data_IF_513909545222
#
_entry.id   IF_513909545222
#
_cell.length_a   1.000
_cell.length_b   1.000
_cell.length_c   1.000
_cell.angle_alpha   90.00
_cell.angle_beta   90.00
_cell.angle_gamma   90.00
#
_symmetry.space_group_name_H-M   'P 1'
#
loop_
_entity.id
_entity.type
_entity.pdbx_description
1 polymer ?
#
# COMPACT_ATOMS: atom_id res chain seq x y z
N UNK A 1 25.62 13.09 62.82
CA UNK A 1 24.63 11.92 62.44
C UNK A 1 25.19 11.01 61.56
N UNK A 2 26.12 10.25 61.90
CA UNK A 2 27.16 8.89 61.51
C UNK A 2 26.12 8.23 60.18
N UNK A 3 26.71 8.57 59.34
CA UNK A 3 25.95 7.79 57.78
C UNK A 3 27.06 6.55 58.26
N UNK A 4 26.10 4.58 58.43
CA UNK A 4 26.78 3.95 58.43
C UNK A 4 26.89 2.96 57.68
N UNK A 5 28.33 2.17 57.42
CA UNK A 5 28.51 2.29 55.88
C UNK A 5 27.90 1.06 55.25
N UNK A 6 26.36 0.88 55.99
CA UNK A 6 25.43 0.29 54.75
C UNK A 6 24.91 1.01 54.22
N UNK A 7 24.85 2.14 54.76
CA UNK A 7 23.82 3.42 53.97
C UNK A 7 25.06 4.23 52.66
N UNK A 8 26.42 3.90 52.81
CA UNK A 8 27.25 4.18 51.52
C UNK A 8 27.23 3.50 50.62
N UNK A 9 27.15 1.87 50.54
CA UNK A 9 27.11 1.02 49.94
C UNK A 9 25.64 0.89 48.90
N UNK A 10 24.11 1.07 50.01
CA UNK A 10 23.05 0.88 49.29
C UNK A 10 22.81 1.43 47.47
N UNK A 11 23.54 2.28 47.31
CA UNK A 11 23.22 2.59 45.62
C UNK A 11 24.45 2.15 44.87
N UNK A 12 25.39 1.38 45.51
CA UNK A 12 26.44 0.60 44.44
C UNK A 12 25.73 -0.52 44.03
N UNK A 13 24.95 -1.50 45.01
CA UNK A 13 23.93 -2.96 45.29
C UNK A 13 22.93 -2.52 44.24
N UNK A 14 22.25 -1.44 44.70
CA UNK A 14 20.97 -1.21 43.57
C UNK A 14 21.96 -0.93 41.79
N UNK A 15 22.50 -0.64 41.54
CA UNK A 15 23.13 0.10 40.20
C UNK A 15 23.75 -1.80 39.67
N UNK A 16 24.30 -2.34 40.29
CA UNK A 16 24.77 -3.63 39.97
C UNK A 16 23.35 -4.83 39.71
N UNK A 17 22.66 -4.75 41.03
CA UNK A 17 21.92 -5.49 40.17
C UNK A 17 21.06 -4.69 39.47
N UNK A 18 20.96 -3.94 38.65
CA UNK A 18 19.67 -3.10 37.73
C UNK A 18 20.87 -3.71 36.45
N UNK A 19 22.12 -3.19 36.37
CA UNK A 19 23.00 -3.66 35.13
C UNK A 19 22.99 -5.72 35.08
N UNK A 20 22.89 -6.18 36.52
CA UNK A 20 22.56 -7.33 36.16
C UNK A 20 21.40 -7.79 35.75
N UNK A 21 20.17 -7.48 35.94
CA UNK A 21 19.02 -7.38 35.12
C UNK A 21 19.13 -6.86 34.01
N UNK A 22 19.84 -6.37 33.34
CA UNK A 22 20.32 -5.54 32.14
C UNK A 22 20.91 -7.11 31.16
N UNK A 23 21.91 -7.27 31.99
CA UNK A 23 22.37 -8.91 31.49
C UNK A 23 21.84 -9.78 31.45
N UNK A 24 21.02 -9.97 32.33
CA UNK A 24 19.91 -11.21 32.05
C UNK A 24 19.06 -11.40 30.86
N UNK A 25 18.52 -9.88 31.00
CA UNK A 25 17.46 -9.84 29.83
C UNK A 25 17.91 -9.99 28.97
N UNK A 26 19.22 -9.24 28.37
CA UNK A 26 20.11 -9.65 26.67
C UNK A 26 20.54 -11.11 26.64
N UNK A 27 20.81 -11.96 27.18
CA UNK A 27 21.03 -12.99 27.43
C UNK A 27 19.49 -13.88 27.36
N UNK A 28 19.00 -13.54 27.58
CA UNK A 28 17.33 -14.31 27.61
C UNK A 28 16.97 -13.60 26.31
N UNK A 29 16.91 -12.97 25.65
CA UNK A 29 16.44 -12.59 24.40
C UNK A 29 17.02 -13.12 23.15
N UNK A 30 18.87 -13.17 23.51
CA UNK A 30 19.53 -14.20 22.20
C UNK A 30 19.07 -15.12 22.80
N UNK A 31 18.96 -15.88 23.74
CA UNK A 31 18.30 -17.69 24.06
C UNK A 31 17.30 -17.70 23.23
N UNK A 32 15.87 -16.70 23.80
CA UNK A 32 14.04 -16.64 23.23
C UNK A 32 14.97 -16.80 21.27
N UNK A 33 15.75 -15.79 20.95
CA UNK A 33 15.90 -15.58 19.40
C UNK A 33 15.64 -17.09 18.75
N UNK A 34 17.10 -17.34 19.20
CA UNK A 34 17.86 -18.76 19.05
C UNK A 34 17.28 -19.73 19.08
N UNK A 35 15.98 -20.04 19.86
CA UNK A 35 15.19 -21.28 20.48
C UNK A 35 14.12 -20.53 19.62
N UNK A 36 13.53 -20.04 18.72
CA UNK A 36 12.35 -19.49 18.05
C UNK A 36 11.58 -19.56 19.32
N UNK A 37 11.29 -18.82 20.53
CA UNK A 37 10.44 -18.55 21.25
C UNK A 37 9.52 -17.41 20.59
N UNK A 38 8.47 -17.08 21.37
CA UNK A 38 6.97 -16.51 20.76
C UNK A 38 8.08 -14.69 20.85
N UNK A 39 7.02 -13.93 19.97
CA UNK A 39 7.46 -12.59 19.74
C UNK A 39 7.12 -12.30 21.17
N UNK A 40 6.30 -12.28 22.30
CA UNK A 40 6.00 -11.56 23.98
C UNK A 40 6.99 -12.21 24.31
N UNK A 41 7.57 -13.43 24.74
CA UNK A 41 8.81 -13.61 24.82
C UNK A 41 10.11 -12.56 24.85
N UNK A 42 10.43 -12.81 23.58
CA UNK A 42 11.12 -11.65 23.47
C UNK A 42 10.88 -10.31 23.74
N UNK A 43 9.82 -9.79 23.77
CA UNK A 43 9.62 -8.69 24.06
C UNK A 43 9.99 -8.29 25.40
N UNK A 44 9.15 -9.13 26.30
CA UNK A 44 9.54 -9.22 27.59
C UNK A 44 11.09 -9.23 28.26
N UNK A 45 12.16 -9.94 27.42
CA UNK A 45 13.54 -10.26 27.69
C UNK A 45 13.81 -8.59 27.33
N UNK A 46 13.91 -8.02 26.60
CA UNK A 46 14.17 -7.00 25.87
C UNK A 46 13.76 -5.44 26.79
N UNK A 47 12.72 -6.00 27.72
CA UNK A 47 12.13 -4.72 28.57
C UNK A 47 12.98 -5.17 30.16
N UNK A 48 13.32 -6.36 30.04
CA UNK A 48 14.12 -6.25 31.36
C UNK A 48 15.27 -6.20 31.12
N UNK A 49 15.48 -6.06 29.87
CA UNK A 49 17.17 -5.91 29.47
C UNK A 49 17.45 -4.32 29.74
N UNK A 50 16.82 -3.21 28.96
CA UNK A 50 16.56 -2.30 28.96
C UNK A 50 16.12 -1.05 30.31
N UNK A 51 15.22 -2.04 30.94
CA UNK A 51 14.32 -1.47 32.00
C UNK A 51 15.82 -1.53 33.32
N UNK A 52 16.26 -2.86 33.13
CA UNK A 52 17.60 -2.90 33.82
C UNK A 52 18.21 -1.87 33.82
N UNK A 53 18.89 -1.44 32.17
CA UNK A 53 20.33 -0.57 31.90
C UNK A 53 19.67 1.07 32.38
N UNK A 54 18.35 1.16 32.00
CA UNK A 54 17.68 2.74 32.56
C UNK A 54 18.02 3.28 34.12
N UNK A 55 17.44 1.92 34.35
CA UNK A 55 17.40 2.30 36.24
C UNK A 55 19.15 2.00 36.99
N UNK A 56 19.70 1.60 36.30
CA UNK A 56 21.14 1.36 36.62
C UNK A 56 21.71 2.60 36.44
N UNK A 57 22.03 3.13 35.15
CA UNK A 57 22.28 4.96 34.68
C UNK A 57 21.74 5.78 35.49
N UNK A 58 20.48 5.53 35.63
CA UNK A 58 19.83 6.48 36.50
C UNK A 58 20.39 6.62 38.17
N UNK A 59 20.19 5.64 38.24
CA UNK A 59 20.95 5.65 39.80
C UNK A 59 22.61 6.10 40.10
N UNK A 60 23.12 5.44 38.88
CA UNK A 60 24.23 5.99 38.93
C UNK A 60 24.35 7.97 38.55
N UNK A 61 23.78 8.17 37.93
CA UNK A 61 23.88 9.98 37.47
C UNK A 61 23.34 10.33 38.41
N UNK A 62 22.31 10.02 39.30
CA UNK A 62 21.91 10.37 40.66
C UNK A 62 23.17 10.25 41.92
N UNK A 63 23.58 9.29 42.14
CA UNK A 63 24.38 8.60 43.53
C UNK A 63 25.71 8.86 43.27
N UNK A 64 26.58 8.44 42.18
CA UNK A 64 27.70 8.79 41.83
C UNK A 64 28.62 9.89 41.39
N UNK A 65 27.49 10.18 40.46
CA UNK A 65 28.18 11.89 39.76
C UNK A 65 28.14 13.19 40.96
N UNK A 66 29.32 13.79 40.35
CA UNK A 66 29.19 15.03 41.18
C UNK A 66 28.02 15.48 40.27
N UNK A 67 27.30 16.06 41.36
CA UNK A 67 25.65 17.03 41.39
C UNK A 67 26.15 18.55 41.59
N UNK A 68 26.53 19.81 40.88
CA UNK A 68 26.85 20.95 40.89
C UNK A 68 26.29 21.71 40.00
N UNK A 69 26.02 22.81 40.31
CA UNK A 69 25.68 23.82 39.10
C UNK A 69 27.25 24.35 38.28
N UNK A 70 27.31 24.30 37.15
CA UNK A 70 28.12 24.66 36.37
C UNK A 70 27.68 26.01 35.89
N UNK A 71 28.09 26.86 35.68
CA UNK A 71 28.04 27.81 34.82
C UNK A 71 29.31 28.56 33.77
N UNK A 72 28.69 28.20 32.58
CA UNK A 72 29.63 28.68 31.52
C UNK A 72 29.00 29.67 31.03
N UNK A 73 30.07 30.61 30.37
CA UNK A 73 29.77 31.83 30.10
C UNK A 73 29.60 31.94 28.71
N UNK A 74 28.37 31.79 28.11
CA UNK A 74 28.17 31.85 26.87
C UNK A 74 28.64 32.89 25.66
N UNK A 75 29.73 32.93 24.54
CA UNK A 75 29.67 33.78 24.14
C UNK A 75 28.50 34.34 23.15
N UNK A 76 28.12 34.99 23.02
CA UNK A 76 26.96 35.58 22.64
C UNK A 76 26.49 35.08 21.35
N UNK A 77 25.20 34.69 20.68
CA UNK A 77 24.58 34.65 19.97
C UNK A 77 25.24 35.43 18.49
N UNK A 78 26.00 36.25 18.76
CA UNK A 78 26.24 37.23 17.47
C UNK A 78 27.71 37.08 17.36
N UNK A 79 28.57 36.93 16.50
CA UNK A 79 30.16 36.78 16.33
C UNK A 79 30.44 38.24 16.32
N UNK A 80 31.57 38.30 17.33
CA UNK A 80 32.57 40.12 17.02
C UNK A 80 32.43 40.64 15.21
N UNK A 81 31.97 42.34 15.41
CA UNK A 81 32.12 42.69 13.97
C UNK A 81 33.36 42.71 13.32
N UNK A 82 34.45 42.54 13.96
CA UNK A 82 35.96 42.42 13.71
C UNK A 82 35.89 41.51 12.43
N UNK A 83 35.47 39.91 13.75
CA UNK A 83 35.24 38.66 12.45
C UNK A 83 34.63 38.62 11.50
N UNK A 84 33.23 39.25 11.26
CA UNK A 84 32.34 39.92 10.38
C UNK A 84 32.81 40.59 8.69
N UNK A 85 33.41 41.44 9.20
CA UNK A 85 34.24 42.33 8.64
C UNK A 85 35.49 41.49 7.97
N UNK A 86 35.86 41.16 8.38
CA UNK A 86 36.97 40.40 8.27
C UNK A 86 36.62 39.05 7.42
N UNK A 87 35.99 38.32 7.55
CA UNK A 87 35.24 37.37 6.63
C UNK A 87 34.65 38.25 5.33
N UNK A 88 34.14 38.99 5.65
CA UNK A 88 33.49 40.09 4.25
C UNK A 88 34.48 40.27 3.29
N UNK A 89 35.66 40.95 4.15
CA UNK A 89 37.19 41.55 3.33
C UNK A 89 37.45 40.41 2.34
N UNK A 90 37.19 38.97 2.95
CA UNK A 90 38.04 37.84 2.43
C UNK A 90 36.98 37.50 0.95
N UNK A 91 35.99 37.34 1.45
CA UNK A 91 34.67 36.85 0.27
C UNK A 91 34.97 38.09 -0.69
N UNK A 92 35.22 39.31 -0.62
CA UNK A 92 35.06 40.26 -1.49
C UNK A 92 36.22 40.27 -2.44
N UNK A 93 37.52 40.01 -1.52
CA UNK A 93 39.08 39.97 -1.99
C UNK A 93 38.93 38.73 -3.46
N UNK A 94 38.40 37.52 -3.13
CA UNK A 94 38.13 36.56 -3.76
C UNK A 94 37.77 37.00 -5.19
N UNK A 95 36.91 37.44 -5.10
CA UNK A 95 35.05 38.50 -6.50
C UNK A 95 36.94 39.10 -7.84
N UNK A 96 37.69 38.69 -7.76
CA UNK A 96 38.43 38.92 -9.20
C UNK A 96 37.88 39.31 -10.58
N UNK A 97 37.85 40.69 -10.98
CA UNK A 97 36.86 40.52 -12.64
C UNK A 97 37.35 39.69 -13.77
N UNK A 98 38.53 39.36 -13.39
CA UNK A 98 39.50 38.81 -14.76
C UNK A 98 38.89 37.53 -15.25
N UNK A 99 38.04 36.53 -14.43
CA UNK A 99 37.77 35.47 -14.61
C UNK A 99 35.64 35.60 -15.16
N UNK A 100 35.33 36.30 -15.57
CA UNK A 100 33.75 36.34 -15.84
C UNK A 100 33.46 35.58 -16.58
N UNK A 101 34.01 34.95 -17.67
CA UNK A 101 34.12 33.99 -18.63
C UNK A 101 34.03 32.71 -18.34
N UNK A 102 35.35 32.61 -17.29
CA UNK A 102 35.07 30.83 -17.17
C UNK A 102 34.11 30.88 -15.89
N UNK A 103 33.68 31.65 -15.22
CA UNK A 103 33.03 31.52 -13.65
C UNK A 103 31.86 31.21 -15.29
N UNK A 104 31.09 32.18 -15.61
CA UNK A 104 30.09 32.14 -16.97
C UNK A 104 30.24 30.60 -17.14
N UNK A 105 31.15 30.16 -18.18
CA UNK A 105 31.12 28.53 -18.20
C UNK A 105 31.03 27.85 -17.17
N UNK A 106 31.50 27.94 -16.20
CA UNK A 106 31.32 27.06 -14.79
C UNK A 106 29.91 26.99 -14.98
N UNK A 107 28.85 27.68 -14.51
CA UNK A 107 27.31 27.90 -14.12
C UNK A 107 27.27 27.38 -15.61
N UNK A 108 27.26 27.30 -16.75
CA UNK A 108 26.54 26.62 -17.33
C UNK A 108 26.93 25.31 -17.49
N UNK A 109 27.82 25.20 -17.33
CA UNK A 109 28.45 23.54 -17.08
C UNK A 109 27.38 22.83 -15.93
N UNK A 110 27.47 23.93 -14.95
CA UNK A 110 26.44 23.11 -13.44
C UNK A 110 25.06 22.98 -13.72
N UNK A 111 24.92 24.07 -14.59
CA UNK A 111 23.25 23.88 -14.86
C UNK A 111 22.68 23.11 -15.63
N UNK A 112 23.38 22.96 -17.01
CA UNK A 112 23.25 21.74 -17.68
C UNK A 112 23.66 20.23 -17.49
N UNK A 113 24.53 19.88 -16.21
CA UNK A 113 24.80 18.59 -15.44
C UNK A 113 23.08 18.84 -14.83
N UNK A 114 22.88 20.09 -14.09
CA UNK A 114 21.45 19.88 -13.52
C UNK A 114 20.61 19.82 -14.35
N UNK A 115 19.91 20.29 -15.52
CA UNK A 115 19.21 20.05 -16.60
C UNK A 115 19.05 18.05 -16.61
N UNK A 116 20.19 17.57 -17.06
CA UNK A 116 20.35 16.00 -17.56
C UNK A 116 20.32 15.53 -16.04
N UNK A 117 20.22 15.69 -14.89
CA UNK A 117 19.91 14.77 -13.78
C UNK A 117 18.41 15.09 -13.80
N UNK A 118 17.62 15.71 -14.38
CA UNK A 118 16.16 15.75 -14.50
C UNK A 118 15.99 14.57 -15.37
N UNK A 119 16.85 14.44 -16.43
CA UNK A 119 16.54 13.74 -17.38
C UNK A 119 15.86 12.30 -17.11
N UNK A 120 16.55 11.12 -16.17
CA UNK A 120 15.80 9.99 -15.73
C UNK A 120 14.10 10.14 -15.47
N UNK A 121 13.66 11.27 -14.83
CA UNK A 121 12.09 11.41 -14.85
C UNK A 121 11.45 11.33 -16.28
N UNK A 122 11.90 11.27 -17.58
CA UNK A 122 11.13 11.16 -18.48
C UNK A 122 11.04 9.11 -18.35
N UNK A 123 11.63 8.62 -17.51
CA UNK A 123 11.86 6.97 -17.94
C UNK A 123 10.21 6.81 -16.97
N UNK A 124 9.86 7.88 -15.61
CA UNK A 124 8.56 7.69 -15.09
C UNK A 124 7.53 8.21 -15.77
N UNK A 125 8.01 8.99 -16.88
CA UNK A 125 6.33 9.47 -17.76
C UNK A 125 6.08 8.64 -19.25
N UNK A 126 7.45 8.08 -19.33
CA UNK A 126 6.85 7.07 -20.53
C UNK A 126 6.32 5.69 -20.37
N UNK A 127 4.91 5.17 -20.36
CA UNK A 127 4.77 3.62 -20.08
C UNK A 127 5.27 2.97 -21.30
N UNK A 128 5.69 2.32 -20.61
CA UNK A 128 6.42 0.77 -21.30
C UNK A 128 5.20 -0.44 -21.90
N UNK A 129 4.88 -0.12 -22.96
CA UNK A 129 4.03 -1.26 -23.60
C UNK A 129 2.96 0.12 -24.56
N UNK A 130 1.54 -0.54 -24.37
CA UNK A 130 0.51 0.00 -24.67
C UNK A 130 -0.06 1.13 -24.14
N UNK A 131 -1.16 2.36 -24.85
CA UNK A 131 -1.05 3.22 -24.05
C UNK A 131 -1.72 3.25 -22.94
N UNK A 132 -1.83 3.90 -21.68
CA UNK A 132 -2.50 3.57 -20.41
C UNK A 132 -3.74 3.55 -20.94
N UNK A 133 -4.31 4.21 -21.86
CA UNK A 133 -5.90 4.41 -21.61
C UNK A 133 -6.66 3.62 -22.67
N UNK A 134 -5.79 2.83 -23.53
CA UNK A 134 -6.05 2.02 -23.83
C UNK A 134 -6.40 0.58 -23.17
N UNK A 135 -5.48 0.64 -22.22
CA UNK A 135 -5.71 -0.97 -21.18
C UNK A 135 -6.25 -0.37 -19.98
N UNK A 136 -6.94 0.71 -19.78
CA UNK A 136 -7.90 0.79 -19.38
C UNK A 136 -9.79 0.55 -20.02
N UNK A 137 -9.40 0.93 -21.15
CA UNK A 137 -10.57 0.35 -21.82
C UNK A 137 -10.84 -0.90 -22.54
N UNK A 138 -9.59 -1.42 -22.67
CA UNK A 138 -9.98 -2.69 -23.39
C UNK A 138 -9.39 -3.64 -22.61
N UNK A 139 -10.27 -4.95 -22.31
CA UNK A 139 -9.84 -6.53 -21.26
C UNK A 139 -9.32 -7.70 -22.66
N UNK A 140 -9.13 -8.67 -21.84
CA UNK A 140 -8.89 -9.73 -22.32
C UNK A 140 -9.87 -10.16 -23.15
N UNK A 141 -10.90 -9.97 -22.69
CA UNK A 141 -12.58 -10.48 -23.26
C UNK A 141 -12.68 -9.54 -24.44
N UNK A 142 -11.78 -8.64 -25.36
CA UNK A 142 -12.09 -8.79 -26.47
C UNK A 142 -11.36 -9.64 -27.03
N UNK A 143 -10.63 -10.24 -26.77
CA UNK A 143 -10.16 -11.31 -27.76
C UNK A 143 -11.36 -11.74 -28.16
N UNK A 144 -10.93 -13.02 -29.52
CA UNK A 144 -11.83 -13.69 -30.23
C UNK A 144 -12.43 -14.97 -29.39
N UNK A 145 -13.48 -14.68 -28.85
CA UNK A 145 -14.58 -15.29 -27.94
C UNK A 145 -14.18 -16.37 -27.51
N UNK A 146 -13.22 -15.73 -26.22
CA UNK A 146 -12.53 -16.40 -24.56
C UNK A 146 -13.13 -17.41 -23.95
N UNK A 147 -12.97 -18.59 -23.98
CA UNK A 147 -14.10 -19.12 -22.66
C UNK A 147 -13.68 -19.10 -21.46
N UNK A 148 -15.10 -18.96 -20.51
CA UNK A 148 -15.03 -18.82 -19.59
C UNK A 148 -14.66 -19.78 -18.48
N UNK A 149 -13.28 -19.20 -17.75
CA UNK A 149 -12.40 -20.68 -16.98
C UNK A 149 -12.35 -19.87 -15.67
N UNK A 150 -12.22 -21.05 -14.76
CA UNK A 150 -11.77 -20.45 -13.02
C UNK A 150 -10.82 -20.49 -12.57
N UNK A 151 -10.13 -20.21 -11.65
CA UNK A 151 -9.19 -19.95 -11.34
C UNK A 151 -7.76 -20.37 -11.22
N UNK A 152 -8.32 -21.89 -12.08
CA UNK A 152 -7.22 -23.31 -12.58
C UNK A 152 -7.28 -23.34 -13.99
N UNK A 153 -8.09 -22.32 -14.63
CA UNK A 153 -7.81 -22.04 -16.18
C UNK A 153 -8.45 -23.18 -16.75
N UNK A 154 -9.54 -23.87 -15.92
CA UNK A 154 -10.74 -24.78 -15.92
C UNK A 154 -11.84 -24.53 -16.72
N UNK A 155 -12.35 -24.89 -18.07
CA UNK A 155 -13.37 -24.34 -19.03
C UNK A 155 -15.18 -24.37 -18.23
N UNK A 156 -15.30 -23.92 -18.03
CA UNK A 156 -16.42 -23.47 -16.92
C UNK A 156 -18.21 -24.18 -17.84
N UNK A 157 -18.81 -24.61 -17.43
CA UNK A 157 -20.31 -25.45 -18.38
C UNK A 157 -21.26 -24.38 -17.70
N UNK A 158 -22.50 -24.58 -18.52
CA UNK A 158 -24.19 -24.05 -18.12
C UNK A 158 -24.26 -24.35 -16.49
N UNK A 159 -24.18 -25.72 -16.64
CA UNK A 159 -24.65 -26.50 -15.63
C UNK A 159 -23.76 -26.33 -14.26
N UNK A 160 -22.43 -25.69 -14.60
CA UNK A 160 -21.85 -25.57 -12.74
C UNK A 160 -22.24 -24.20 -12.32
N UNK A 161 -23.07 -22.91 -12.97
CA UNK A 161 -23.49 -21.98 -12.42
C UNK A 161 -24.76 -22.41 -12.05
N UNK A 162 -24.72 -22.77 -10.60
CA UNK A 162 -26.45 -23.19 -9.64
C UNK A 162 -26.72 -22.08 -9.30
N UNK A 163 -28.19 -21.70 -9.24
CA UNK A 163 -28.63 -20.64 -8.32
C UNK A 163 -28.41 -21.10 -6.94
N UNK A 164 -27.77 -20.08 -5.99
CA UNK A 164 -27.49 -19.56 -5.04
C UNK A 164 -26.16 -19.39 -5.31
N UNK A 165 -25.09 -19.86 -6.07
CA UNK A 165 -23.13 -20.05 -6.59
C UNK A 165 -22.99 -18.50 -6.60
N UNK A 166 -22.09 -17.73 -6.70
CA UNK A 166 -21.16 -17.10 -7.75
C UNK A 166 -20.25 -17.37 -7.71
N UNK A 167 -19.95 -17.97 -9.43
CA UNK A 167 -18.79 -18.19 -9.92
C UNK A 167 -17.76 -16.93 -10.30
N UNK A 168 -16.86 -16.99 -10.05
CA UNK A 168 -15.49 -16.14 -10.55
C UNK A 168 -15.35 -16.83 -11.29
N UNK A 169 -14.87 -15.99 -12.43
CA UNK A 169 -14.45 -16.34 -14.34
C UNK A 169 -13.48 -15.30 -14.36
N UNK A 170 -12.66 -16.03 -15.49
CA UNK A 170 -11.34 -15.32 -16.20
C UNK A 170 -12.14 -15.49 -17.59
N UNK A 171 -10.82 -14.81 -18.72
CA UNK A 171 -10.97 -15.07 -19.88
C UNK A 171 -9.84 -16.12 -20.21
N UNK A 172 -9.78 -17.34 -20.65
CA UNK A 172 -9.11 -18.36 -21.17
C UNK A 172 -7.64 -17.95 -21.20
N UNK A 173 -6.18 -18.17 -21.09
CA UNK A 173 -5.14 -17.90 -20.42
C UNK A 173 -4.85 -16.45 -20.10
N UNK A 174 -6.22 -16.00 -19.09
CA UNK A 174 -6.00 -14.26 -19.34
C UNK A 174 -6.06 -14.71 -17.36
N UNK A 175 -5.89 -15.34 -16.75
CA UNK A 175 -6.55 -15.58 -14.85
C UNK A 175 -5.43 -14.29 -14.40
N UNK A 176 -4.21 -13.75 -14.47
CA UNK A 176 -3.80 -12.97 -13.94
C UNK A 176 -3.85 -11.57 -13.37
N UNK A 177 -5.04 -11.05 -14.77
CA UNK A 177 -5.17 -9.75 -14.70
C UNK A 177 -6.20 -9.28 -13.67
N UNK A 178 -5.74 -8.08 -12.99
CA UNK A 178 -6.85 -7.27 -12.15
C UNK A 178 -8.26 -6.81 -12.37
N UNK A 179 -8.27 -6.05 -14.00
CA UNK A 179 -9.50 -5.57 -14.80
C UNK A 179 -10.26 -7.05 -15.40
N UNK A 180 -9.60 -7.81 -15.45
CA UNK A 180 -10.34 -8.85 -16.05
C UNK A 180 -11.32 -10.16 -15.38
N UNK A 181 -11.84 -9.89 -14.11
CA UNK A 181 -12.73 -10.86 -13.46
C UNK A 181 -13.56 -10.63 -13.42
N UNK A 182 -14.71 -11.25 -14.08
CA UNK A 182 -15.89 -11.40 -14.11
C UNK A 182 -16.37 -12.39 -12.69
N UNK A 183 -18.25 -12.50 -12.46
CA UNK A 183 -18.56 -13.24 -11.84
C UNK A 183 -20.01 -13.75 -12.93
N UNK A 184 -20.28 -14.85 -12.76
CA UNK A 184 -21.84 -15.81 -13.45
C UNK A 184 -22.58 -16.01 -12.06
N UNK A 185 -23.80 -15.55 -12.07
CA UNK A 185 -24.63 -15.99 -11.30
C UNK A 185 -26.19 -16.71 -12.00
N UNK A 186 -26.42 -17.33 -11.53
CA UNK A 186 -28.10 -17.56 -11.80
C UNK A 186 -29.09 -17.22 -10.75
N UNK A 187 -29.90 -15.98 -11.62
CA UNK A 187 -31.17 -15.25 -10.91
C UNK A 187 -32.19 -16.29 -12.00
N UNK A 188 -33.55 -16.35 -11.40
CA UNK A 188 -34.78 -16.50 -11.99
C UNK A 188 -35.25 -15.34 -13.24
N UNK A 189 -35.35 -16.26 -14.10
CA UNK A 189 -35.45 -14.73 -15.09
C UNK A 189 -36.61 -13.88 -14.96
N UNK A 190 -37.77 -14.26 -13.91
CA UNK A 190 -38.60 -12.87 -14.18
C UNK A 190 -38.33 -12.16 -13.17
N UNK A 191 -37.20 -12.64 -12.22
CA UNK A 191 -36.79 -11.20 -11.26
C UNK A 191 -36.03 -9.80 -11.77
N UNK A 192 -35.96 -10.26 -12.84
CA UNK A 192 -34.93 -8.92 -13.22
C UNK A 192 -36.17 -8.01 -13.41
N UNK A 193 -35.82 -6.30 -13.22
CA UNK A 193 -36.68 -5.51 -13.52
C UNK A 193 -36.20 -4.65 -14.46
N UNK A 194 -35.13 -4.57 -15.01
CA UNK A 194 -34.39 -4.06 -16.00
C UNK A 194 -33.35 -5.25 -16.56
N UNK A 195 -33.53 -5.25 -17.84
CA UNK A 195 -32.35 -6.25 -19.34
C UNK A 195 -30.92 -6.14 -18.40
N UNK A 196 -30.23 -7.13 -18.13
CA UNK A 196 -28.72 -6.95 -17.97
C UNK A 196 -28.08 -6.66 -18.94
N UNK A 197 -27.40 -5.86 -19.06
CA UNK A 197 -26.73 -4.96 -19.82
C UNK A 197 -25.29 -6.12 -20.75
N UNK A 198 -25.10 -7.37 -20.32
CA UNK A 198 -24.73 -8.24 -20.98
C UNK A 198 -25.32 -9.20 -21.72
N UNK A 199 -26.45 -9.10 -21.53
CA UNK A 199 -27.69 -9.99 -21.52
C UNK A 199 -27.96 -11.68 -20.85
N UNK A 200 -28.58 -12.92 -20.98
CA UNK A 200 -28.62 -13.83 -19.96
C UNK A 200 -28.79 -15.13 -20.97
N UNK A 201 -28.59 -16.12 -20.05
CA UNK A 201 -28.66 -17.21 -20.97
C UNK A 201 -29.19 -18.29 -19.39
N UNK A 202 -30.75 -18.77 -19.14
CA UNK A 202 -31.41 -19.68 -18.38
C UNK A 202 -31.04 -18.83 -17.57
N UNK A 203 -31.39 -17.63 -17.14
CA UNK A 203 -31.04 -16.43 -15.78
C UNK A 203 -29.63 -16.68 -15.78
N UNK A 204 -28.47 -17.37 -16.00
CA UNK A 204 -27.15 -17.07 -15.90
C UNK A 204 -26.62 -15.53 -16.59
N UNK A 205 -25.99 -14.71 -15.71
CA UNK A 205 -25.82 -13.45 -16.26
C UNK A 205 -24.42 -13.51 -15.70
N UNK A 206 -23.19 -12.21 -16.13
CA UNK A 206 -21.91 -11.89 -15.84
C UNK A 206 -22.03 -10.64 -15.74
N UNK A 207 -21.13 -10.40 -14.79
CA UNK A 207 -21.22 -8.89 -14.46
C UNK A 207 -19.30 -8.83 -13.88
N UNK A 208 -18.86 -7.76 -14.45
CA UNK A 208 -17.26 -7.52 -13.67
C UNK A 208 -16.80 -7.52 -11.92
N UNK A 209 -16.25 -8.29 -11.82
CA UNK A 209 -15.88 -8.27 -10.65
C UNK A 209 -15.30 -7.51 -9.64
N UNK A 210 -15.15 -6.60 -10.40
CA UNK A 210 -14.47 -4.87 -10.03
C UNK A 210 -15.25 -4.06 -9.69
N UNK A 211 -15.33 -3.61 -8.28
CA UNK A 211 -16.04 -2.72 -8.24
C UNK A 211 -15.69 -1.10 -8.62
N UNK A 212 -17.22 -0.64 -9.30
CA UNK A 212 -16.72 0.96 -10.16
C UNK A 212 -16.24 1.93 -9.45
N UNK A 213 -16.29 1.82 -7.99
CA UNK A 213 -15.70 2.73 -7.10
C UNK A 213 -14.14 3.03 -6.94
N UNK A 214 -13.69 1.94 -6.32
CA UNK A 214 -12.22 2.28 -6.24
C UNK A 214 -11.72 0.57 -6.66
N UNK A 215 -12.00 0.01 -7.01
CA UNK A 215 -11.09 -0.98 -7.72
C UNK A 215 -11.11 -2.38 -7.40
N UNK A 216 -12.12 -2.79 -5.75
CA UNK A 216 -11.87 -3.83 -4.91
C UNK A 216 -12.95 -4.91 -5.31
N UNK A 217 -12.84 -6.01 -5.02
CA UNK A 217 -13.30 -7.22 -6.03
C UNK A 217 -14.45 -6.73 -5.43
N UNK A 218 -15.70 -7.08 -5.83
CA UNK A 218 -17.39 -7.39 -5.61
C UNK A 218 -17.27 -8.79 -5.17
N UNK A 219 -17.00 -9.60 -3.83
CA UNK A 219 -17.39 -10.50 -3.52
C UNK A 219 -18.31 -11.34 -2.66
N UNK A 220 -19.18 -10.59 -2.12
CA UNK A 220 -20.38 -11.14 -0.95
C UNK A 220 -21.38 -10.77 -2.23
N UNK A 221 -22.32 -12.17 -2.09
CA UNK A 221 -23.43 -11.97 -2.88
C UNK A 221 -24.62 -12.05 -1.67
N UNK A 222 -25.63 -11.43 -1.47
CA UNK A 222 -26.65 -11.84 -0.66
C UNK A 222 -27.75 -12.20 -2.11
N UNK A 223 -28.08 -13.66 -1.71
CA UNK A 223 -29.03 -14.76 -2.22
C UNK A 223 -30.52 -13.82 -2.47
N UNK A 224 -30.94 -13.68 -1.43
CA UNK A 224 -32.52 -13.29 -1.40
C UNK A 224 -33.06 -12.16 -2.13
N UNK A 225 -31.76 -10.88 -1.78
CA UNK A 225 -32.37 -9.50 -2.86
C UNK A 225 -31.49 -9.70 -4.03
N UNK A 226 -30.60 -10.70 -4.54
CA UNK A 226 -29.61 -10.94 -5.98
C UNK A 226 -28.72 -9.14 -5.71
N UNK A 227 -28.42 -9.65 -4.54
CA UNK A 227 -27.52 -7.93 -4.26
C UNK A 227 -26.00 -8.38 -4.05
N UNK A 228 -25.17 -7.80 -5.13
CA UNK A 228 -23.63 -7.71 -4.68
C UNK A 228 -23.03 -6.64 -3.91
N UNK A 229 -22.21 -6.88 -2.89
CA UNK A 229 -21.53 -6.10 -2.38
C UNK A 229 -20.10 -6.42 -2.19
N UNK A 230 -19.69 -4.58 -2.28
CA UNK A 230 -18.14 -4.85 -2.10
C UNK A 230 -17.69 -4.43 -0.74
N UNK A 231 -16.96 -5.30 0.00
CA UNK A 231 -16.40 -5.44 1.48
C UNK A 231 -15.32 -4.35 1.84
N UNK A 232 -14.76 -3.52 0.64
CA UNK A 232 -13.90 -1.95 1.01
C UNK A 232 -14.89 -0.89 1.77
N UNK A 233 -15.85 -0.32 1.16
CA UNK A 233 -16.47 0.73 0.60
C UNK A 233 -17.95 0.00 1.01
N UNK A 234 -18.44 -1.16 1.05
CA UNK A 234 -20.21 -0.92 1.17
C UNK A 234 -21.00 -0.63 0.33
N UNK A 235 -20.31 -0.87 -1.08
CA UNK A 235 -21.12 -0.42 -2.56
C UNK A 235 -21.54 -1.60 -2.61
N UNK A 236 -23.04 -1.34 -2.83
CA UNK A 236 -24.12 -2.43 -2.44
C UNK A 236 -24.67 -2.21 -4.41
N UNK A 237 -24.74 -3.56 -4.72
CA UNK A 237 -25.27 -3.38 -6.75
C UNK A 237 -26.25 -4.14 -6.70
N UNK A 238 -27.33 -3.96 -7.35
CA UNK A 238 -28.63 -4.19 -7.69
C UNK A 238 -28.65 -4.93 -8.86
N UNK A 239 -28.76 -6.65 -8.90
CA UNK A 239 -28.12 -7.14 -10.23
C UNK A 239 -29.62 -6.97 -10.47
N UNK A 240 -30.76 -7.23 -9.90
CA UNK A 240 -31.92 -7.18 -10.42
C UNK A 240 -32.61 -5.81 -11.70
N UNK A 241 -31.99 -4.60 -11.40
CA UNK A 241 -31.50 -3.87 -11.47
C UNK A 241 -30.41 -3.44 -12.63
N UNK A 242 -29.85 -4.20 -13.42
CA UNK A 242 -28.59 -4.14 -14.35
C UNK A 242 -27.30 -3.85 -13.37
N UNK A 243 -26.78 -4.45 -12.62
CA UNK A 243 -25.83 -4.03 -11.71
C UNK A 243 -26.03 -2.67 -10.93
N UNK A 244 -27.06 -1.86 -10.93
CA UNK A 244 -26.79 -0.40 -10.71
C UNK A 244 -26.74 -0.40 -8.86
N UNK A 245 -25.78 0.58 -8.68
CA UNK A 245 -25.45 0.97 -7.05
C UNK A 245 -26.56 1.09 -6.60
N UNK A 246 -27.00 0.57 -5.29
CA UNK A 246 -28.23 1.21 -4.23
C UNK A 246 -27.79 2.27 -3.30
N UNK A 247 -26.34 1.15 -2.88
CA UNK A 247 -25.95 2.02 -1.59
C UNK A 247 -24.58 2.29 -1.68
N UNK A 248 -24.18 2.90 -1.02
CA UNK A 248 -22.44 3.54 -0.91
C UNK A 248 -21.77 4.25 -1.64
N UNK A 249 -20.26 4.37 -2.09
CA UNK A 249 -19.81 5.52 -2.90
C UNK A 249 -19.91 5.11 -3.66
N UNK A 250 -20.33 4.10 -4.67
CA UNK A 250 -20.52 3.73 -6.21
C UNK A 250 -21.18 4.69 -6.39
N UNK A 251 -21.19 5.57 -8.05
CA UNK A 251 -21.71 6.19 -8.51
C UNK A 251 -22.32 5.46 -9.98
N UNK A 252 -21.14 4.14 -10.43
CA UNK A 252 -22.04 3.46 -11.94
C UNK A 252 -22.21 2.20 -11.51
N UNK A 253 -23.37 1.18 -12.37
CA UNK A 253 -23.22 0.27 -12.70
C UNK A 253 -22.24 -0.25 -12.61
N UNK A 254 -22.30 -1.69 -12.41
CA UNK A 254 -21.29 -2.94 -13.04
C UNK A 254 -21.35 -3.63 -14.21
N UNK A 255 -20.13 -3.29 -14.84
CA UNK A 255 -20.48 -3.67 -16.23
C UNK A 255 -20.55 -4.99 -16.15
N UNK A 256 -22.16 -4.95 -17.53
CA UNK A 256 -22.15 -7.04 -18.02
C UNK A 256 -21.11 -7.13 -18.87
N UNK A 257 -20.90 -8.61 -18.77
CA UNK A 257 -19.83 -9.56 -20.22
C UNK A 257 -20.96 -10.16 -20.78
N UNK A 258 -21.23 -9.98 -21.95
CA UNK A 258 -21.89 -10.92 -22.89
C UNK A 258 -21.63 -11.81 -23.01
N UNK A 259 -22.49 -12.95 -23.02
CA UNK A 259 -22.05 -14.74 -22.67
C UNK A 259 -22.82 -15.57 -24.06
N UNK A 260 -22.12 -16.29 -24.29
CA UNK A 260 -22.67 -17.68 -24.71
C UNK A 260 -22.62 -18.96 -24.09
N UNK A 261 -22.72 -19.83 -25.17
CA UNK A 261 -22.74 -21.21 -24.69
C UNK A 261 -22.71 -22.10 -25.81
N UNK A 262 -21.50 -22.80 -26.06
CA UNK A 262 -20.95 -23.90 -27.45
C UNK A 262 -21.71 -24.89 -27.62
N UNK A 263 -21.46 -25.30 -28.25
CA UNK A 263 -22.14 -26.87 -28.74
C UNK A 263 -21.97 -28.15 -27.58
N UNK A 264 -21.15 -27.91 -26.98
CA UNK A 264 -20.12 -28.84 -25.64
C UNK A 264 -20.57 -28.63 -24.26
N UNK A 265 -21.63 -27.10 -24.35
CA UNK A 265 -22.41 -26.51 -23.06
C UNK A 265 -21.32 -26.21 -22.35
N UNK A 266 -19.98 -25.32 -22.85
CA UNK A 266 -19.01 -24.62 -22.30
C UNK A 266 -19.34 -22.90 -22.64
N UNK A 267 -19.50 -22.38 -21.38
CA UNK A 267 -19.41 -20.84 -21.86
C UNK A 267 -18.35 -19.72 -22.05
N UNK A 268 -18.80 -18.76 -22.69
CA UNK A 268 -17.64 -18.23 -23.92
C UNK A 268 -17.92 -16.78 -23.94
N UNK A 269 -17.25 -15.86 -24.04
CA UNK A 269 -17.72 -14.10 -23.98
C UNK A 269 -18.06 -14.24 -25.43
N UNK A 270 -18.28 -13.45 -25.79
CA UNK A 270 -18.87 -12.86 -27.37
C UNK A 270 -18.46 -11.42 -27.50
N UNK A 271 -18.02 -11.01 -26.35
CA UNK A 271 -17.11 -9.62 -25.90
C UNK A 271 -16.58 -9.13 -24.98
N UNK A 272 -16.44 -7.49 -25.00
CA UNK A 272 -15.71 -6.93 -24.20
C UNK A 272 -16.99 -6.96 -23.17
N UNK A 273 -16.80 -5.94 -21.95
CA UNK A 273 -17.56 -5.44 -21.04
C UNK A 273 -18.25 -4.55 -21.79
N UNK A 274 -19.97 -4.27 -20.90
CA UNK A 274 -20.77 -3.44 -21.62
C UNK A 274 -19.68 -1.79 -21.24
N UNK A 275 -19.20 -1.62 -20.06
CA UNK A 275 -18.25 -0.58 -20.28
C UNK A 275 -16.58 -1.03 -19.77
N UNK A 276 -15.77 -0.40 -19.58
CA UNK A 276 -14.43 -0.13 -18.89
C UNK A 276 -14.99 -0.71 -17.44
N UNK A 277 -14.64 -1.68 -17.23
CA UNK A 277 -14.40 -2.65 -15.62
C UNK A 277 -13.74 -1.75 -14.41
N UNK A 278 -13.87 -1.53 -13.49
CA UNK A 278 -13.38 -0.88 -12.30
C UNK A 278 -13.49 0.78 -12.50
N UNK A 279 -12.77 1.49 -11.75
CA UNK A 279 -12.81 2.76 -10.93
C UNK A 279 -13.26 3.83 -12.03
N UNK A 280 -13.39 5.14 -12.19
CA UNK A 280 -13.28 6.58 -13.29
C UNK A 280 -12.29 6.93 -13.32
N UNK A 281 -11.80 6.83 -14.64
CA UNK A 281 -10.60 7.35 -14.66
C UNK A 281 -10.50 8.95 -15.80
N UNK A 282 -9.75 9.65 -16.08
CA UNK A 282 -10.37 11.44 -16.76
C UNK A 282 -10.84 11.13 -18.10
N UNK A 283 -10.49 9.79 -18.36
CA UNK A 283 -10.61 10.52 -20.37
C UNK A 283 -11.74 9.02 -20.34
N UNK A 284 -12.41 8.18 -19.24
CA UNK A 284 -13.42 7.52 -19.52
C UNK A 284 -14.60 7.48 -20.46
N UNK A 285 -15.31 6.96 -21.67
CA UNK A 285 -16.11 7.29 -22.46
C UNK A 285 -17.55 6.75 -21.92
#
# INVERSE_FOLDING_TARGET
>A
MTRTREDADRPQIAIVASFGAAIAGAVLFATAYALAWSTQAMGAALVIAFGGLSVGLTVWARRLTRQGGYVEEHEGFASPQSETTAAAGELTAIAHPHRRGLLAMLMLAVSAVGAALLFPLRSLLQPRGEHPLRQLSQTAWRLDNPRLVDADNRPVRLSDVTEETVLKVFPEGHTEGGDVPAFLVRITPSRFTVRPPGGMIDGVVAYSLVCTHAGCPVSLYEQGTAQMLCPCHQSIFDLLAAGKPVQGPAARSLPGLPIAVDEAGFLYATGDFTSPPGPGYWSRP
#
